data_IF_777146677649
#
_entry.id   IF_777146677649
#
_cell.length_a   1.000
_cell.length_b   1.000
_cell.length_c   1.000
_cell.angle_alpha   90.00
_cell.angle_beta   90.00
_cell.angle_gamma   90.00
#
_symmetry.space_group_name_H-M   'P 1'
#
loop_
_entity.id
_entity.type
_entity.pdbx_description
1 polymer ?
#
# COMPACT_ATOMS: atom_id res chain seq x y z
N UNK A 1 83.61 -22.93 1.92
CA UNK A 1 83.16 -21.95 1.25
C UNK A 1 82.54 -20.97 2.29
N UNK A 2 82.09 -20.00 3.08
CA UNK A 2 81.03 -19.53 3.41
C UNK A 2 81.06 -18.32 3.20
N UNK A 3 80.30 -17.80 2.32
CA UNK A 3 79.64 -16.62 2.25
C UNK A 3 78.46 -16.25 3.24
N UNK A 4 78.36 -15.26 3.79
CA UNK A 4 77.41 -14.54 4.39
C UNK A 4 76.48 -13.94 3.14
N UNK A 5 75.07 -14.05 3.56
CA UNK A 5 74.28 -13.21 2.59
C UNK A 5 73.88 -12.16 3.42
N UNK A 6 73.91 -10.71 3.23
CA UNK A 6 73.13 -9.48 3.70
C UNK A 6 71.90 -9.31 3.03
N UNK A 7 70.83 -9.26 4.16
CA UNK A 7 69.35 -9.12 3.77
C UNK A 7 69.28 -8.05 4.42
N UNK A 8 68.71 -7.03 2.99
CA UNK A 8 68.44 -5.86 3.39
C UNK A 8 66.62 -6.03 3.30
N UNK A 9 66.11 -4.89 4.41
CA UNK A 9 64.78 -5.13 4.53
C UNK A 9 64.14 -3.80 4.22
N UNK A 10 63.38 -3.91 3.09
CA UNK A 10 63.02 -2.51 2.55
C UNK A 10 61.38 -2.39 3.16
N UNK A 11 61.56 -1.30 4.01
CA UNK A 11 60.11 -0.78 5.11
C UNK A 11 59.20 0.07 3.81
N UNK A 12 58.46 -0.87 3.33
CA UNK A 12 57.25 0.21 2.44
C UNK A 12 56.46 0.97 3.69
N UNK A 13 56.31 2.08 3.65
CA UNK A 13 56.07 3.11 3.91
C UNK A 13 54.70 3.53 3.17
N UNK A 14 53.24 2.75 4.29
CA UNK A 14 52.13 2.87 4.01
C UNK A 14 51.54 4.83 4.15
N UNK A 15 51.28 5.35 2.79
CA UNK A 15 50.80 6.84 2.94
C UNK A 15 49.26 6.38 2.89
N UNK A 16 48.67 7.20 4.55
CA UNK A 16 47.59 6.90 5.08
C UNK A 16 46.96 8.64 3.99
N UNK A 17 46.02 8.21 3.15
CA UNK A 17 45.65 9.29 2.50
C UNK A 17 44.22 9.38 3.03
N UNK A 18 43.91 10.44 4.13
CA UNK A 18 43.04 10.73 4.79
C UNK A 18 42.00 11.39 3.59
N UNK A 19 41.22 10.37 3.49
CA UNK A 19 39.82 10.92 2.69
C UNK A 19 39.29 12.20 3.39
N UNK A 20 39.32 12.97 3.14
CA UNK A 20 38.30 14.11 3.43
C UNK A 20 37.14 14.03 2.82
N UNK A 21 36.29 13.43 3.85
CA UNK A 21 34.09 13.51 3.90
C UNK A 21 34.21 14.74 2.54
N UNK A 22 33.70 14.82 1.56
CA UNK A 22 33.14 15.57 0.70
C UNK A 22 32.27 16.23 1.32
N UNK A 23 32.32 17.54 1.71
CA UNK A 23 31.38 18.35 2.53
C UNK A 23 29.51 18.71 1.39
N UNK A 24 29.87 17.97 0.75
CA UNK A 24 28.63 18.20 -0.22
C UNK A 24 27.92 16.72 -0.51
N UNK A 25 28.10 15.85 0.42
CA UNK A 25 27.72 14.46 0.20
C UNK A 25 27.63 13.81 -0.85
N UNK A 26 27.14 12.63 -0.64
CA UNK A 26 27.69 11.13 -1.68
C UNK A 26 26.77 12.12 -3.31
N UNK A 27 27.56 11.69 -4.50
CA UNK A 27 27.13 12.18 -5.47
C UNK A 27 26.45 10.60 -6.03
N UNK A 28 25.78 11.60 -7.16
CA UNK A 28 24.77 10.60 -7.82
C UNK A 28 25.17 9.56 -8.41
N UNK A 29 24.38 8.45 -8.43
CA UNK A 29 24.59 6.96 -8.63
C UNK A 29 23.59 6.60 -9.12
N UNK A 30 23.52 5.45 -10.02
CA UNK A 30 22.63 4.62 -10.30
C UNK A 30 21.11 4.45 -9.85
N UNK A 31 21.17 4.47 -8.29
CA UNK A 31 20.03 4.79 -7.49
C UNK A 31 19.28 6.38 -7.14
N UNK A 32 20.17 6.65 -7.13
CA UNK A 32 20.17 7.94 -6.66
C UNK A 32 20.59 9.45 -7.57
N UNK A 33 19.61 9.82 -8.59
CA UNK A 33 20.00 10.73 -9.94
C UNK A 33 21.22 12.14 -9.36
N UNK A 34 20.59 12.21 -8.04
CA UNK A 34 20.73 13.38 -7.70
C UNK A 34 22.11 13.70 -6.49
N UNK A 35 22.97 14.32 -6.01
CA UNK A 35 23.82 14.44 -4.87
C UNK A 35 22.67 14.96 -4.00
N UNK A 36 23.16 14.68 -2.76
CA UNK A 36 23.04 15.19 -1.53
C UNK A 36 23.46 16.28 -1.54
N UNK A 37 22.16 17.56 -1.25
CA UNK A 37 22.19 18.86 -1.21
C UNK A 37 22.20 19.50 -2.55
N UNK A 38 22.02 19.01 -3.60
CA UNK A 38 21.90 18.93 -4.96
C UNK A 38 20.73 20.08 -5.38
N UNK A 39 21.09 21.49 -5.60
CA UNK A 39 20.32 22.66 -5.76
C UNK A 39 19.86 22.67 -7.38
N UNK A 40 20.44 22.09 -8.43
CA UNK A 40 20.08 21.40 -9.25
C UNK A 40 18.59 20.55 -9.89
N UNK A 41 18.47 19.66 -8.59
CA UNK A 41 17.37 18.81 -8.00
C UNK A 41 15.96 19.74 -8.44
N UNK A 42 15.05 19.29 -9.43
CA UNK A 42 14.22 19.61 -9.47
C UNK A 42 13.16 19.97 -8.57
N UNK A 43 12.66 20.78 -7.51
CA UNK A 43 11.67 21.34 -6.89
C UNK A 43 10.69 20.07 -7.06
N UNK A 44 10.20 19.34 -5.99
CA UNK A 44 8.90 18.28 -6.09
C UNK A 44 7.65 19.22 -6.42
N UNK A 45 6.51 18.30 -7.24
CA UNK A 45 5.79 19.13 -7.32
C UNK A 45 4.94 19.10 -6.47
N UNK A 46 4.00 20.38 -6.15
CA UNK A 46 3.24 20.66 -5.04
C UNK A 46 1.69 19.92 -5.17
N UNK A 47 1.87 18.90 -4.21
CA UNK A 47 0.02 18.27 -4.66
C UNK A 47 -0.92 18.73 -3.69
N UNK A 48 -1.91 18.97 -4.28
CA UNK A 48 -2.95 19.81 -3.34
C UNK A 48 -4.16 18.52 -3.41
N UNK A 49 -4.76 18.74 -2.16
CA UNK A 49 -6.40 18.54 -2.34
C UNK A 49 -7.28 19.41 -1.23
N UNK A 50 -8.39 19.72 -1.74
CA UNK A 50 -9.37 19.91 -0.38
C UNK A 50 -9.77 18.81 0.50
N UNK A 51 -10.30 19.18 1.72
CA UNK A 51 -10.62 17.94 2.65
C UNK A 51 -11.91 17.08 1.67
N UNK A 52 -11.58 16.04 1.63
CA UNK A 52 -13.02 15.18 1.07
C UNK A 52 -12.50 14.95 -0.67
N UNK A 53 -11.38 16.28 -0.87
CA UNK A 53 -11.36 16.03 -2.75
C UNK A 53 -10.12 15.11 -2.98
N UNK A 54 -10.17 14.43 -4.05
CA UNK A 54 -9.02 13.57 -4.41
C UNK A 54 -7.58 14.68 -5.01
N UNK A 55 -6.83 13.90 -4.53
CA UNK A 55 -4.96 14.65 -4.55
C UNK A 55 -5.01 15.49 -5.99
N UNK A 56 -4.69 16.03 -6.67
CA UNK A 56 -4.23 16.71 -8.06
C UNK A 56 -2.96 15.78 -8.93
N UNK A 57 -2.42 14.59 -8.02
CA UNK A 57 -1.95 13.44 -8.54
C UNK A 57 -2.91 12.40 -8.58
N UNK A 58 -3.73 12.14 -8.01
CA UNK A 58 -4.34 10.64 -7.93
C UNK A 58 -4.86 9.98 -8.97
N UNK A 59 -5.00 8.79 -9.64
CA UNK A 59 -5.55 8.46 -10.23
C UNK A 59 -7.16 8.36 -10.17
N UNK A 60 -8.58 8.30 -10.00
CA UNK A 60 -9.30 8.12 -9.78
C UNK A 60 -9.66 7.13 -10.24
N UNK A 61 -9.58 5.67 -9.68
CA UNK A 61 -10.45 4.62 -10.02
C UNK A 61 -11.57 4.50 -10.10
N UNK A 62 -12.64 5.48 -9.10
CA UNK A 62 -14.28 4.92 -8.74
C UNK A 62 -14.37 6.16 -8.55
N UNK A 63 -15.53 7.06 -9.39
CA UNK A 63 -15.95 8.39 -9.35
C UNK A 63 -17.43 8.34 -9.18
N UNK A 64 -18.40 7.42 -8.79
CA UNK A 64 -19.47 6.98 -8.38
C UNK A 64 -20.17 6.84 -9.44
N UNK A 65 -19.65 6.65 -10.91
CA UNK A 65 -20.06 6.45 -12.37
C UNK A 65 -20.10 5.23 -13.22
N UNK A 66 -20.55 4.83 -13.70
CA UNK A 66 -20.55 3.48 -14.33
C UNK A 66 -19.86 3.22 -15.45
N UNK A 67 -18.94 4.16 -15.69
CA UNK A 67 -18.10 4.60 -16.80
C UNK A 67 -17.15 4.78 -16.63
N UNK A 68 -16.18 5.08 -15.40
CA UNK A 68 -15.67 4.94 -14.31
C UNK A 68 -15.30 3.39 -14.02
N UNK A 69 -15.95 2.48 -13.77
CA UNK A 69 -16.42 0.89 -13.57
C UNK A 69 -15.94 0.33 -14.94
N UNK A 70 -15.93 0.90 -15.91
CA UNK A 70 -16.14 -0.08 -17.54
C UNK A 70 -14.46 0.80 -17.77
N UNK A 71 -13.82 1.85 -17.25
CA UNK A 71 -12.38 2.24 -17.50
C UNK A 71 -11.45 1.16 -16.57
N UNK A 72 -11.63 1.24 -15.60
CA UNK A 72 -10.95 1.19 -15.04
C UNK A 72 -10.70 -0.77 -14.13
N UNK A 73 -11.90 -1.06 -14.32
CA UNK A 73 -12.02 -2.29 -13.19
C UNK A 73 -12.70 -3.63 -14.60
N UNK A 74 -12.34 -4.91 -13.95
CA UNK A 74 -12.45 -6.01 -14.77
C UNK A 74 -12.85 -6.92 -13.65
N UNK A 75 -13.18 -8.12 -14.37
CA UNK A 75 -13.15 -9.43 -13.56
C UNK A 75 -12.14 -10.01 -13.78
N UNK A 76 -11.69 -11.38 -12.56
CA UNK A 76 -10.98 -11.88 -13.02
C UNK A 76 -10.44 -12.66 -13.82
N UNK A 77 -11.16 -12.86 -15.09
CA UNK A 77 -11.24 -13.48 -16.81
C UNK A 77 -10.94 -11.86 -17.72
N UNK A 78 -11.10 -10.78 -17.00
CA UNK A 78 -10.61 -9.39 -17.87
C UNK A 78 -11.69 -9.10 -18.19
N UNK A 79 -13.04 -9.80 -17.92
CA UNK A 79 -14.59 -9.08 -18.74
C UNK A 79 -15.02 -8.38 -18.00
N UNK A 80 -15.85 -7.13 -18.12
CA UNK A 80 -16.75 -6.39 -17.29
C UNK A 80 -17.36 -6.87 -16.33
N UNK A 81 -17.03 -6.31 -15.11
CA UNK A 81 -17.57 -6.89 -13.74
C UNK A 81 -18.80 -6.72 -13.43
N UNK A 82 -19.19 -7.76 -12.57
CA UNK A 82 -21.01 -7.82 -12.31
C UNK A 82 -21.11 -6.88 -10.74
N UNK A 83 -20.05 -6.33 -10.83
CA UNK A 83 -20.65 -5.21 -9.41
C UNK A 83 -21.22 -3.96 -10.07
N UNK A 84 -22.44 -3.67 -9.55
CA UNK A 84 -23.35 -2.37 -9.53
C UNK A 84 -23.01 -0.96 -9.41
N UNK A 85 -23.23 -0.33 -10.30
CA UNK A 85 -23.22 1.38 -9.53
C UNK A 85 -24.92 1.76 -9.59
N UNK A 86 -25.16 1.95 -7.90
CA UNK A 86 -26.39 2.14 -7.23
C UNK A 86 -26.79 3.26 -8.00
N UNK A 87 -27.93 4.10 -7.49
CA UNK A 87 -28.51 5.68 -7.81
C UNK A 87 -27.41 6.78 -7.34
N UNK A 88 -27.50 6.14 -6.08
CA UNK A 88 -26.82 7.35 -5.04
C UNK A 88 -25.25 7.30 -5.55
N UNK A 89 -24.88 6.45 -6.32
CA UNK A 89 -23.51 6.19 -6.94
C UNK A 89 -22.30 5.40 -6.17
N UNK A 90 -23.29 4.81 -5.35
CA UNK A 90 -22.34 3.43 -4.83
C UNK A 90 -22.04 2.42 -5.58
N UNK A 91 -21.24 1.90 -5.57
CA UNK A 91 -20.41 0.60 -6.21
C UNK A 91 -20.46 -0.56 -5.11
N UNK A 92 -21.67 -1.28 -5.35
CA UNK A 92 -22.52 -2.09 -4.64
C UNK A 92 -21.68 -3.84 -5.34
N UNK A 93 -21.19 -4.66 -4.48
CA UNK A 93 -21.08 -5.77 -4.28
C UNK A 93 -21.73 -6.48 -4.53
N UNK A 94 -22.33 -7.61 -5.73
CA UNK A 94 -23.58 -7.94 -5.50
C UNK A 94 -23.18 -9.92 -5.39
N UNK A 95 -24.02 -10.22 -4.73
CA UNK A 95 -24.14 -11.88 -4.32
C UNK A 95 -23.58 -12.62 -5.47
N UNK A 96 -22.47 -13.72 -5.42
CA UNK A 96 -22.12 -14.19 -6.54
C UNK A 96 -21.51 -13.48 -7.81
N UNK A 97 -21.20 -11.95 -7.71
CA UNK A 97 -20.70 -11.13 -8.80
C UNK A 97 -18.83 -11.56 -8.72
N UNK A 98 -18.20 -12.16 -7.51
CA UNK A 98 -16.99 -12.64 -7.79
C UNK A 98 -15.92 -11.10 -7.71
N UNK A 99 -14.90 -11.63 -7.16
CA UNK A 99 -13.67 -10.45 -7.71
C UNK A 99 -13.66 -9.26 -8.18
N UNK A 100 -13.23 -8.16 -8.07
CA UNK A 100 -12.81 -7.28 -9.30
C UNK A 100 -11.46 -7.03 -9.05
N UNK A 101 -10.90 -6.18 -10.04
CA UNK A 101 -9.51 -6.41 -10.07
C UNK A 101 -9.84 -4.99 -11.13
N UNK A 102 -8.51 -3.68 -10.67
CA UNK A 102 -8.33 -2.52 -11.39
C UNK A 102 -7.21 -3.05 -12.71
N UNK A 103 -7.65 -2.67 -13.71
CA UNK A 103 -7.20 -2.87 -15.35
C UNK A 103 -5.24 -2.68 -14.64
N UNK A 104 -5.56 -1.65 -14.39
CA UNK A 104 -3.61 -1.37 -14.16
C UNK A 104 -3.09 -2.18 -13.01
N UNK A 105 -1.94 -1.95 -12.89
CA UNK A 105 -0.98 -2.58 -11.82
C UNK A 105 -0.49 -1.63 -11.40
N UNK A 106 -0.02 -1.93 -9.80
CA UNK A 106 0.99 -0.73 -9.18
C UNK A 106 1.15 -1.32 -8.29
N UNK A 107 2.44 -1.06 -7.96
CA UNK A 107 3.82 -1.27 -6.95
C UNK A 107 3.58 -0.55 -5.60
N UNK A 108 4.51 0.61 -6.06
CA UNK A 108 4.52 1.50 -4.07
C UNK A 108 3.05 2.67 -4.75
N UNK A 109 2.28 2.36 -4.27
CA UNK A 109 1.11 3.56 -4.06
C UNK A 109 0.43 4.05 -2.33
N UNK A 110 0.15 5.27 -2.91
CA UNK A 110 -1.21 5.22 -1.92
C UNK A 110 -2.41 5.52 -2.08
N UNK A 111 -3.21 4.69 -1.42
CA UNK A 111 -4.81 4.39 -1.72
C UNK A 111 -5.78 4.99 -0.87
N UNK A 112 -6.99 5.39 -1.29
CA UNK A 112 -7.92 6.05 -0.66
C UNK A 112 -8.93 4.91 -0.93
N UNK A 113 -9.72 4.18 -0.20
CA UNK A 113 -11.42 3.73 -0.36
C UNK A 113 -12.06 4.12 0.79
N UNK A 114 -12.97 4.08 0.53
CA UNK A 114 -14.32 3.88 1.41
C UNK A 114 -15.20 3.25 1.59
N UNK A 115 -15.80 2.54 2.49
CA UNK A 115 -17.00 1.52 2.46
C UNK A 115 -17.60 1.46 3.45
N UNK A 116 -19.14 0.98 3.24
CA UNK A 116 -19.85 0.63 3.99
C UNK A 116 -20.63 -0.27 4.46
N UNK A 117 -20.74 -1.12 5.49
CA UNK A 117 -21.68 -2.62 5.42
C UNK A 117 -23.09 -2.33 5.10
N UNK A 118 -23.74 -3.29 4.62
CA UNK A 118 -25.26 -3.43 4.66
C UNK A 118 -25.82 -3.12 5.38
N UNK A 119 -26.61 -2.04 5.19
CA UNK A 119 -27.80 -1.26 6.31
C UNK A 119 -28.63 -2.42 6.93
N UNK A 120 -28.77 -3.64 6.52
CA UNK A 120 -29.68 -4.68 7.11
C UNK A 120 -28.37 -5.86 7.28
N UNK A 121 -28.52 -5.96 9.01
CA UNK A 121 -27.71 -6.26 9.40
C UNK A 121 -28.14 -8.20 9.65
N UNK A 122 -26.68 -9.11 8.96
CA UNK A 122 -27.12 -10.67 8.57
C UNK A 122 -25.97 -10.72 9.12
N UNK A 123 -26.09 -12.33 10.06
CA UNK A 123 -24.68 -13.10 10.31
C UNK A 123 -24.19 -12.47 11.43
N UNK A 124 -22.52 -13.15 12.05
CA UNK A 124 -21.87 -13.19 12.63
C UNK A 124 -20.19 -13.20 12.10
N UNK A 125 -19.45 -12.59 12.93
CA UNK A 125 -18.20 -13.16 12.83
C UNK A 125 -17.81 -12.73 11.23
N UNK A 126 -17.10 -13.24 10.34
CA UNK A 126 -16.55 -13.53 9.08
C UNK A 126 -18.02 -13.78 8.18
N UNK A 127 -19.25 -13.80 8.66
CA UNK A 127 -20.15 -13.96 7.96
C UNK A 127 -20.86 -12.92 7.91
N UNK A 128 -20.58 -11.62 8.33
CA UNK A 128 -21.21 -9.99 8.49
C UNK A 128 -20.23 -9.31 7.61
N UNK A 129 -21.13 -8.96 6.38
CA UNK A 129 -20.93 -7.83 5.91
C UNK A 129 -19.31 -7.85 5.57
N UNK A 130 -18.70 -9.16 5.62
CA UNK A 130 -17.67 -9.45 4.89
C UNK A 130 -17.24 -8.75 3.34
N UNK A 131 -16.05 -8.33 3.00
CA UNK A 131 -15.36 -7.86 1.68
C UNK A 131 -14.01 -7.91 1.95
N UNK A 132 -12.78 -7.54 0.79
CA UNK A 132 -11.65 -7.29 1.30
C UNK A 132 -11.10 -6.48 0.21
N UNK A 133 -9.55 -5.58 0.75
CA UNK A 133 -9.18 -4.87 -0.19
C UNK A 133 -7.65 -5.52 -0.58
N UNK A 134 -7.30 -6.06 -1.87
CA UNK A 134 -5.89 -7.29 -1.92
C UNK A 134 -4.75 -6.07 -2.58
N UNK A 135 -3.91 -5.93 -1.94
CA UNK A 135 -3.04 -4.96 -2.23
C UNK A 135 -1.87 -5.93 -3.33
N UNK A 136 -1.92 -5.40 -4.58
CA UNK A 136 -1.26 -6.70 -5.40
C UNK A 136 -2.06 -7.61 -5.71
N UNK A 137 -3.31 -8.32 -5.13
CA UNK A 137 -3.67 -9.67 -5.30
C UNK A 137 -3.05 -10.93 -4.14
N UNK A 138 -2.34 -10.02 -3.22
CA UNK A 138 -1.57 -11.08 -2.11
C UNK A 138 -1.77 -10.86 -0.74
N UNK A 139 -1.92 -9.55 -0.16
CA UNK A 139 -2.59 -9.01 0.87
C UNK A 139 -3.81 -8.37 1.21
N UNK A 140 -4.70 -8.73 1.48
CA UNK A 140 -5.86 -8.31 2.32
C UNK A 140 -5.97 -7.52 3.47
N UNK A 141 -6.08 -6.47 3.23
CA UNK A 141 -6.84 -5.10 4.34
C UNK A 141 -8.39 -5.64 4.54
N UNK A 142 -8.34 -6.40 5.85
CA UNK A 142 -9.68 -6.58 5.79
C UNK A 142 -11.07 -5.60 5.77
N UNK A 143 -12.06 -6.12 5.10
CA UNK A 143 -13.34 -4.96 5.12
C UNK A 143 -14.56 -6.43 6.04
N UNK A 144 -15.10 -5.33 6.86
CA UNK A 144 -16.28 -5.81 7.54
C UNK A 144 -16.30 -5.23 8.70
N UNK A 145 -18.29 -5.88 8.49
CA UNK A 145 -18.67 -5.18 9.93
C UNK A 145 -18.68 -5.56 11.25
N UNK A 146 -17.44 -4.84 11.64
CA UNK A 146 -16.86 -4.66 12.69
C UNK A 146 -17.34 -4.00 13.91
N UNK A 147 -18.42 -3.75 13.80
CA UNK A 147 -19.33 -3.16 14.88
C UNK A 147 -19.47 -3.85 16.33
N UNK A 148 -18.96 -3.08 17.35
CA UNK A 148 -18.93 -3.42 18.70
C UNK A 148 -18.44 -5.72 18.89
N UNK A 149 -16.93 -5.57 18.57
CA UNK A 149 -16.23 -7.05 18.49
C UNK A 149 -15.86 -6.98 19.81
N UNK A 150 -15.99 -6.29 20.80
CA UNK A 150 -16.28 -7.25 22.35
C UNK A 150 -17.41 -8.10 22.61
N UNK A 151 -17.08 -9.17 22.84
CA UNK A 151 -18.31 -10.24 23.22
C UNK A 151 -18.82 -9.90 24.48
N UNK A 152 -17.92 -9.31 25.48
CA UNK A 152 -18.29 -8.77 26.42
C UNK A 152 -19.11 -7.37 27.13
N UNK A 153 -19.04 -6.61 25.39
CA UNK A 153 -19.84 -5.40 25.77
C UNK A 153 -21.77 -5.57 25.59
N UNK A 154 -21.98 -4.20 26.33
CA UNK A 154 -23.45 -4.32 26.67
C UNK A 154 -24.11 -3.97 25.50
N UNK A 155 -25.34 -4.47 25.00
CA UNK A 155 -26.06 -3.97 23.49
C UNK A 155 -26.35 -5.76 22.65
N UNK A 156 -26.81 -5.62 21.82
CA UNK A 156 -27.69 -7.00 21.31
C UNK A 156 -26.92 -7.00 19.58
N UNK A 157 -26.17 -5.78 19.44
CA UNK A 157 -25.55 -5.71 17.93
C UNK A 157 -24.11 -5.80 17.60
N UNK A 158 -23.54 -6.56 18.84
CA UNK A 158 -22.27 -6.80 18.50
C UNK A 158 -21.53 -8.22 17.46
N UNK A 159 -20.88 -8.06 17.14
CA UNK A 159 -19.83 -8.99 15.99
C UNK A 159 -18.78 -9.50 16.22
N UNK A 160 -18.88 -10.44 17.34
CA UNK A 160 -17.17 -11.06 17.80
C UNK A 160 -16.62 -11.84 17.30
N UNK A 161 -15.79 -11.11 16.89
CA UNK A 161 -14.63 -12.31 16.01
C UNK A 161 -12.88 -12.48 16.59
N UNK A 162 -12.25 -12.89 15.73
CA UNK A 162 -10.70 -12.77 16.11
C UNK A 162 -10.11 -11.70 15.39
N UNK A 163 -9.29 -11.23 15.92
CA UNK A 163 -8.33 -9.74 16.03
C UNK A 163 -7.88 -9.55 15.14
N UNK A 164 -7.23 -10.33 14.15
CA UNK A 164 -6.68 -10.64 13.04
C UNK A 164 -7.66 -10.56 12.57
N UNK A 165 -9.07 -10.93 11.87
CA UNK A 165 -9.79 -10.60 11.17
C UNK A 165 -11.27 -9.86 11.04
N UNK A 166 -10.42 -8.66 11.99
CA UNK A 166 -11.38 -7.51 12.16
C UNK A 166 -11.35 -6.83 11.09
N UNK A 167 -11.93 -5.65 10.45
CA UNK A 167 -12.10 -4.47 10.12
C UNK A 167 -10.53 -3.86 10.24
N UNK A 168 -9.82 -3.59 8.79
CA UNK A 168 -8.62 -2.85 9.18
C UNK A 168 -7.41 -3.50 9.35
N UNK A 169 -7.68 -5.21 9.30
CA UNK A 169 -6.62 -5.80 9.89
C UNK A 169 -5.78 -6.44 8.59
N UNK A 170 -4.13 -6.84 9.11
CA UNK A 170 -3.84 -7.34 7.51
C UNK A 170 -4.09 -8.85 7.78
N UNK A 171 -5.45 -9.61 6.84
CA UNK A 171 -5.84 -10.53 7.44
C UNK A 171 -4.93 -11.76 7.88
N UNK A 172 -5.86 -12.34 9.29
CA UNK A 172 -4.85 -13.94 9.55
C UNK A 172 -3.39 -13.67 9.97
N UNK A 173 -3.06 -11.99 9.98
CA UNK A 173 -1.10 -11.56 10.19
C UNK A 173 -0.84 -10.59 11.53
N UNK A 174 -2.38 -9.40 11.05
CA UNK A 174 -1.97 -8.38 12.14
C UNK A 174 -3.20 -7.34 12.40
N UNK A 175 -3.34 -7.71 13.84
CA UNK A 175 -4.47 -6.72 13.94
C UNK A 175 -4.88 -5.48 13.81
N UNK A 176 -6.03 -4.89 13.46
CA UNK A 176 -5.58 -3.09 13.29
C UNK A 176 -5.15 -2.70 14.95
N UNK A 177 -4.57 -1.41 14.84
CA UNK A 177 -3.94 -0.49 15.73
C UNK A 177 -5.08 -0.02 16.58
#
# INVERSE_FOLDING_TARGET
MNRKEVVSALALGASLTAAWADPFGAPPDAKHAWGVHDDNRPPVKKITALPGQVPSDAKVLFDGTPASIAANWCDSAGQPTKWIVDEAGDLISVRGAGYIFTKDKFSDFQLHVEWAAPKKVKGSGQGRGNSGVFLMGNYEIQVLDSYETDADAPGGNKNPNYSDGQAGAVYGQNPPL
#
